data_IF_155141375149
#
_entry.id   IF_155141375149
#
_cell.length_a   1.000
_cell.length_b   1.000
_cell.length_c   1.000
_cell.angle_alpha   90.00
_cell.angle_beta   90.00
_cell.angle_gamma   90.00
#
_symmetry.space_group_name_H-M   'P 1'
#
loop_
_entity.id
_entity.type
_entity.pdbx_description
1 polymer ?
#
# COMPACT_ATOMS: atom_id res chain seq x y z
N UNK A 1 -54.97 -15.96 23.83
CA UNK A 1 -53.71 -15.72 24.24
C UNK A 1 -53.01 -16.23 23.41
N UNK A 2 -52.30 -15.18 22.53
CA UNK A 2 -50.73 -14.95 21.99
C UNK A 2 -49.60 -15.36 22.40
N UNK A 3 -49.22 -16.21 21.58
CA UNK A 3 -47.67 -16.93 21.77
C UNK A 3 -46.83 -15.85 21.22
N UNK A 4 -45.70 -15.23 22.23
CA UNK A 4 -44.43 -14.42 21.69
C UNK A 4 -44.00 -15.58 20.94
N UNK A 5 -43.61 -15.20 19.77
CA UNK A 5 -42.50 -15.51 19.00
C UNK A 5 -41.34 -14.83 19.80
N UNK A 6 -40.65 -16.01 19.99
CA UNK A 6 -39.26 -15.66 20.22
C UNK A 6 -38.24 -15.61 19.13
N UNK A 7 -37.86 -14.22 19.19
CA UNK A 7 -36.53 -14.28 17.89
C UNK A 7 -35.80 -14.75 18.47
N UNK A 8 -34.76 -15.04 17.35
CA UNK A 8 -33.51 -16.26 17.61
C UNK A 8 -32.68 -14.78 17.89
N UNK A 9 -31.05 -14.99 18.25
CA UNK A 9 -29.95 -14.29 18.68
C UNK A 9 -29.50 -13.78 17.31
N UNK A 10 -29.24 -12.94 16.87
CA UNK A 10 -28.91 -12.51 15.68
C UNK A 10 -27.18 -12.83 16.29
N UNK A 11 -26.84 -13.80 15.76
CA UNK A 11 -24.97 -14.29 15.87
C UNK A 11 -24.82 -13.18 14.06
N UNK A 12 -24.14 -12.15 14.70
CA UNK A 12 -23.10 -11.25 14.04
C UNK A 12 -22.02 -12.14 13.44
N UNK A 13 -22.07 -13.58 13.22
CA UNK A 13 -20.58 -13.59 12.31
C UNK A 13 -20.33 -13.13 11.38
N UNK A 14 -20.12 -12.13 11.53
CA UNK A 14 -19.85 -10.72 10.09
C UNK A 14 -18.71 -11.00 10.33
N UNK A 15 -17.74 -12.24 10.26
CA UNK A 15 -16.86 -12.65 9.86
C UNK A 15 -16.42 -12.27 8.07
N UNK A 16 -15.91 -10.94 7.93
CA UNK A 16 -15.97 -10.91 6.48
C UNK A 16 -14.34 -11.62 5.81
N UNK A 17 -14.39 -12.60 5.33
CA UNK A 17 -12.95 -13.22 5.84
C UNK A 17 -11.41 -13.09 4.71
N UNK A 18 -12.20 -11.96 4.05
CA UNK A 18 -11.35 -11.97 2.90
C UNK A 18 -11.05 -10.11 3.04
N UNK A 19 -11.33 -9.61 3.27
CA UNK A 19 -11.15 -7.91 3.47
C UNK A 19 -9.63 -8.03 3.84
N UNK A 20 -8.49 -7.36 2.93
CA UNK A 20 -7.21 -7.16 2.69
C UNK A 20 -7.02 -6.05 3.18
N UNK A 21 -7.86 -5.07 3.30
CA UNK A 21 -7.81 -3.59 3.91
C UNK A 21 -7.63 -3.24 4.74
N UNK A 22 -7.41 -4.09 6.20
CA UNK A 22 -7.52 -3.79 7.66
C UNK A 22 -6.40 -3.27 8.30
N UNK A 23 -4.94 -3.06 7.63
CA UNK A 23 -3.92 -2.08 7.23
C UNK A 23 -3.82 -1.34 5.66
N UNK A 24 -3.46 -0.10 6.31
CA UNK A 24 -3.73 1.10 5.49
C UNK A 24 -2.52 1.77 5.49
N UNK A 25 -1.59 1.37 4.53
CA UNK A 25 -0.38 1.81 4.34
C UNK A 25 -0.45 3.62 4.01
N UNK A 26 0.44 4.26 4.53
CA UNK A 26 0.50 5.93 3.80
C UNK A 26 1.61 6.81 3.51
N UNK A 27 1.61 7.22 2.50
CA UNK A 27 2.83 8.16 1.91
C UNK A 27 3.89 7.10 1.45
N UNK A 28 3.55 6.02 0.39
CA UNK A 28 4.24 4.76 -0.23
C UNK A 28 4.60 5.64 -1.11
N UNK A 29 5.98 6.49 -1.46
CA UNK A 29 6.66 6.74 -2.48
C UNK A 29 6.73 5.82 -3.80
N UNK A 30 6.87 6.01 -5.15
CA UNK A 30 7.52 4.99 -6.16
C UNK A 30 8.62 4.61 -6.07
N UNK A 31 9.36 5.46 -5.52
CA UNK A 31 11.05 5.13 -5.61
C UNK A 31 11.80 5.43 -3.80
N UNK A 32 12.55 4.60 -3.38
CA UNK A 32 13.57 5.04 -2.25
C UNK A 32 14.88 4.89 -2.35
N UNK A 33 15.53 5.64 -2.73
CA UNK A 33 17.27 5.55 -2.19
C UNK A 33 17.54 4.33 -1.12
N UNK A 34 18.54 3.33 -2.15
CA UNK A 34 19.24 2.65 -1.53
C UNK A 34 19.88 2.80 -0.06
N UNK A 35 20.56 3.59 -0.04
CA UNK A 35 21.48 4.16 0.86
C UNK A 35 20.56 4.58 2.27
N UNK A 36 19.45 4.90 1.85
CA UNK A 36 18.67 5.52 3.15
C UNK A 36 17.47 5.16 3.65
N UNK A 37 17.33 5.12 4.96
CA UNK A 37 16.39 4.02 5.81
C UNK A 37 14.88 4.71 5.32
N UNK A 38 13.87 3.55 4.96
CA UNK A 38 12.56 3.68 4.31
C UNK A 38 11.72 3.89 6.09
N UNK A 39 11.27 4.65 6.17
CA UNK A 39 9.88 5.21 6.98
C UNK A 39 8.62 4.66 6.43
N UNK A 40 7.99 3.84 7.10
CA UNK A 40 6.75 2.95 6.95
C UNK A 40 5.49 3.35 7.78
N UNK A 41 4.59 4.35 7.05
CA UNK A 41 3.72 4.38 8.14
C UNK A 41 2.21 3.85 7.07
N UNK A 42 1.61 3.65 8.22
CA UNK A 42 0.40 3.23 8.03
C UNK A 42 -0.42 3.11 9.40
N UNK A 43 -2.26 2.51 9.16
CA UNK A 43 -3.35 2.93 10.05
C UNK A 43 -4.05 1.25 10.16
N UNK A 44 -3.83 0.53 11.48
CA UNK A 44 -4.76 0.04 11.97
C UNK A 44 -6.62 0.50 11.52
N UNK A 45 -6.95 -0.59 11.15
CA UNK A 45 -8.95 0.12 11.00
C UNK A 45 -9.33 -0.86 12.03
N UNK A 46 -10.60 -0.57 12.43
CA UNK A 46 -11.45 -1.14 13.08
C UNK A 46 -11.72 -3.00 13.07
N UNK A 47 -11.19 -3.36 12.07
CA UNK A 47 -11.72 -4.51 11.51
C UNK A 47 -10.04 -5.77 11.78
N UNK A 48 -9.14 -4.88 12.33
CA UNK A 48 -8.20 -5.83 12.86
C UNK A 48 -7.92 -5.90 14.41
N UNK A 49 -7.13 -6.44 15.02
CA UNK A 49 -6.59 -6.50 16.36
C UNK A 49 -5.34 -6.79 16.43
N UNK A 50 -4.42 -5.95 16.62
CA UNK A 50 -2.78 -6.01 16.22
C UNK A 50 -2.44 -7.12 17.48
N UNK A 51 -1.50 -7.71 17.12
CA UNK A 51 -0.94 -9.17 18.58
C UNK A 51 0.74 -8.71 18.48
N UNK A 52 0.88 -9.05 19.29
CA UNK A 52 2.62 -8.51 19.52
C UNK A 52 3.52 -9.72 18.41
N UNK A 53 2.95 -10.19 17.42
CA UNK A 53 3.54 -11.23 16.80
C UNK A 53 3.54 -11.27 15.41
N UNK A 54 2.63 -9.77 15.24
CA UNK A 54 1.97 -9.23 13.64
C UNK A 54 3.71 -8.41 13.36
N UNK A 55 4.03 -8.10 11.93
CA UNK A 55 4.89 -7.68 11.18
C UNK A 55 4.81 -7.39 9.92
N UNK A 56 5.38 -6.29 9.67
CA UNK A 56 5.28 -5.31 8.22
C UNK A 56 6.59 -6.04 7.73
N UNK A 57 6.48 -7.14 6.23
CA UNK A 57 7.84 -7.07 5.30
C UNK A 57 7.58 -6.29 4.44
N UNK A 58 8.79 -6.05 3.96
CA UNK A 58 8.99 -5.76 2.49
C UNK A 58 8.81 -7.08 1.78
N UNK A 59 8.17 -7.33 0.49
CA UNK A 59 8.49 -8.35 -0.06
C UNK A 59 8.61 -7.81 -1.73
N UNK A 60 9.18 -8.73 -2.66
CA UNK A 60 9.24 -8.09 -4.30
C UNK A 60 8.07 -8.77 -4.62
N UNK A 61 7.50 -7.75 -5.84
CA UNK A 61 6.60 -8.41 -6.38
C UNK A 61 6.30 -9.59 -6.71
N UNK A 62 5.21 -10.45 -6.61
CA UNK A 62 4.72 -11.32 -7.34
C UNK A 62 5.37 -12.98 -6.56
N UNK A 63 5.79 -12.09 -4.85
CA UNK A 63 5.52 -13.15 -3.90
C UNK A 63 4.74 -13.99 -3.67
N UNK A 64 4.39 -15.44 -3.08
CA UNK A 64 3.05 -16.44 -3.06
C UNK A 64 2.72 -16.61 -1.96
N UNK A 65 3.65 -16.44 -0.71
CA UNK A 65 3.66 -17.06 0.22
C UNK A 65 3.82 -15.56 1.90
N UNK A 66 3.65 -15.37 2.85
CA UNK A 66 4.32 -14.63 3.69
C UNK A 66 5.98 -14.80 4.36
N UNK A 67 6.37 -16.26 3.39
CA UNK A 67 7.73 -16.48 3.85
C UNK A 67 8.68 -15.99 2.82
N UNK A 68 7.95 -15.18 1.96
CA UNK A 68 8.95 -14.47 0.68
C UNK A 68 9.48 -13.37 1.57
N UNK A 69 9.44 -12.66 2.26
CA UNK A 69 9.76 -11.43 2.84
C UNK A 69 11.34 -11.24 2.45
N UNK A 70 11.65 -10.34 1.65
CA UNK A 70 12.86 -9.52 1.78
C UNK A 70 13.57 -9.22 3.48
N UNK A 71 12.81 -8.26 4.05
CA UNK A 71 12.97 -7.99 5.19
C UNK A 71 11.73 -7.75 6.01
N UNK A 72 11.66 -7.47 7.22
CA UNK A 72 10.81 -7.42 8.37
C UNK A 72 10.82 -6.77 9.39
N UNK A 73 10.10 -6.34 9.87
CA UNK A 73 9.98 -5.73 11.72
C UNK A 73 8.84 -6.10 12.45
N UNK A 74 8.90 -6.29 13.41
CA UNK A 74 7.94 -6.56 14.43
C UNK A 74 6.79 -5.03 14.35
N UNK A 75 5.79 -5.41 14.13
CA UNK A 75 4.82 -4.15 14.12
C UNK A 75 4.28 -4.00 15.78
N UNK A 76 4.74 -2.62 16.13
CA UNK A 76 3.92 -2.43 17.85
C UNK A 76 2.64 -2.35 17.86
N UNK A 77 2.39 -3.21 19.19
CA UNK A 77 1.22 -3.17 19.49
C UNK A 77 0.54 -1.79 20.15
N UNK A 78 -0.12 -0.39 19.59
CA UNK A 78 -0.59 0.21 20.28
C UNK A 78 -0.92 -0.17 21.66
N UNK A 79 -0.73 1.05 22.17
CA UNK A 79 -0.93 1.09 24.19
C UNK A 79 -2.57 0.99 24.39
N UNK A 80 -3.22 1.03 25.01
CA UNK A 80 -4.47 0.98 25.38
C UNK A 80 -5.09 2.16 25.70
N UNK A 81 -3.85 3.39 26.04
CA UNK A 81 -4.52 4.90 26.72
C UNK A 81 -4.43 5.76 25.61
N UNK A 82 -4.10 5.65 24.79
CA UNK A 82 -4.99 6.24 23.10
C UNK A 82 -5.60 5.37 22.04
N UNK A 83 -6.59 5.77 21.70
CA UNK A 83 -7.86 5.27 21.31
C UNK A 83 -6.95 4.44 19.93
N UNK A 84 -7.07 3.00 20.20
CA UNK A 84 -5.96 2.10 19.84
C UNK A 84 -6.49 2.38 17.81
N UNK A 85 -7.92 2.23 17.82
CA UNK A 85 -8.72 2.27 16.40
C UNK A 85 -7.91 3.65 15.99
N UNK A 86 -7.77 3.66 14.41
CA UNK A 86 -6.72 4.90 13.08
C UNK A 86 -5.78 5.48 13.73
N UNK A 87 -4.65 5.20 14.77
CA UNK A 87 -3.99 5.99 15.32
C UNK A 87 -2.32 5.54 14.10
N UNK A 88 -1.97 6.14 13.54
CA UNK A 88 -0.96 6.01 12.75
C UNK A 88 0.43 4.88 13.79
N UNK A 89 0.90 4.54 12.82
CA UNK A 89 1.61 3.59 13.08
C UNK A 89 3.58 3.91 12.67
N UNK A 90 4.39 3.78 13.04
CA UNK A 90 5.23 4.13 12.15
C UNK A 90 6.69 2.94 12.57
N UNK A 91 7.12 2.42 11.53
CA UNK A 91 8.64 1.34 11.53
C UNK A 91 9.52 2.32 10.77
N UNK A 92 10.58 2.28 10.87
CA UNK A 92 11.58 2.31 10.50
C UNK A 92 12.97 1.33 9.77
N UNK A 93 12.84 0.85 8.55
CA UNK A 93 13.46 -0.17 7.38
C UNK A 93 14.96 0.57 7.62
N UNK A 94 15.43 0.14 8.28
CA UNK A 94 17.75 0.39 8.51
C UNK A 94 17.63 0.44 6.78
N UNK A 95 18.89 0.86 6.57
CA UNK A 95 19.33 1.00 4.82
C UNK A 95 20.02 -0.29 4.96
N UNK A 96 20.84 -0.79 5.40
CA UNK A 96 21.28 -2.00 5.83
C UNK A 96 20.51 -3.50 5.14
N UNK A 97 19.78 -3.08 5.99
CA UNK A 97 18.60 -4.25 5.53
C UNK A 97 17.89 -4.61 4.30
N UNK A 98 17.99 -2.73 3.16
CA UNK A 98 16.99 -2.71 2.29
C UNK A 98 17.52 -3.46 1.32
N UNK A 99 16.72 -3.68 -0.07
CA UNK A 99 17.46 -4.06 -1.25
C UNK A 99 17.86 -3.15 -1.87
N UNK A 100 18.72 -3.38 -2.53
CA UNK A 100 20.12 -2.54 -3.37
C UNK A 100 18.76 -2.00 -4.68
N UNK A 101 19.89 -1.61 -5.75
CA UNK A 101 18.92 -0.68 -6.84
C UNK A 101 19.07 -2.24 -7.68
N UNK A 102 18.34 -3.40 -7.68
CA UNK A 102 18.38 -4.73 -8.72
C UNK A 102 17.17 -4.18 -9.35
N UNK A 103 16.62 -3.24 -9.90
CA UNK A 103 15.69 -2.68 -10.84
C UNK A 103 14.02 -3.53 -10.47
N UNK A 104 14.13 -4.38 -9.35
CA UNK A 104 12.35 -4.90 -8.73
C UNK A 104 11.74 -4.39 -8.14
N UNK A 105 10.59 -4.19 -8.46
CA UNK A 105 9.41 -3.90 -7.45
C UNK A 105 9.21 -4.74 -6.09
N UNK A 106 8.92 -3.82 -5.30
CA UNK A 106 8.54 -4.16 -3.76
C UNK A 106 7.33 -3.69 -3.33
N UNK A 107 6.52 -3.84 -2.28
CA UNK A 107 5.71 -3.75 -1.45
C UNK A 107 5.46 -4.26 0.20
N UNK A 108 4.90 -3.25 0.68
CA UNK A 108 4.89 -3.64 2.26
C UNK A 108 3.71 -4.26 2.15
N UNK A 109 4.30 -5.34 2.91
CA UNK A 109 2.78 -6.18 3.45
C UNK A 109 2.87 -6.25 5.10
N UNK A 110 1.34 -5.71 5.44
CA UNK A 110 1.32 -6.08 7.48
C UNK A 110 0.50 -7.84 7.21
N UNK A 111 1.47 -8.57 7.84
CA UNK A 111 1.00 -10.19 8.35
C UNK A 111 1.11 -10.18 9.54
N UNK A 112 -0.34 -10.85 9.48
CA UNK A 112 -0.83 -11.32 11.46
C UNK A 112 0.41 -12.48 12.05
N UNK A 113 -0.34 -12.46 13.15
CA UNK A 113 0.31 -13.52 13.99
C UNK A 113 0.37 -15.09 13.39
N UNK A 114 -0.87 -14.94 12.59
CA UNK A 114 -1.28 -16.59 12.04
C UNK A 114 -0.97 -16.89 10.50
N UNK A 115 -0.25 -15.73 9.61
CA UNK A 115 0.24 -15.64 8.76
C UNK A 115 -0.46 -15.15 7.52
N UNK A 116 -1.65 -14.39 7.78
CA UNK A 116 -2.71 -13.56 6.88
C UNK A 116 -2.17 -12.43 6.23
N UNK A 117 -2.26 -11.95 5.50
CA UNK A 117 -1.95 -10.67 4.97
C UNK A 117 -3.40 -9.98 5.19
N UNK A 118 -2.91 -8.63 5.56
CA UNK A 118 -4.09 -7.84 5.84
C UNK A 118 -3.90 -6.28 5.86
N UNK A 119 -3.16 -6.11 4.96
CA UNK A 119 -2.77 -4.69 4.21
C UNK A 119 -1.50 -5.02 3.16
N UNK A 120 -1.44 -4.38 2.02
CA UNK A 120 -0.17 -4.64 1.00
C UNK A 120 -0.20 -2.91 0.38
N UNK A 121 1.06 -2.02 0.22
CA UNK A 121 0.96 -0.77 -0.16
C UNK A 121 0.79 -1.20 -1.59
N UNK A 122 0.89 0.21 -2.54
CA UNK A 122 1.23 0.29 -4.12
C UNK A 122 2.83 -0.07 -4.12
N UNK A 123 2.70 -0.81 -5.13
CA UNK A 123 4.53 -1.03 -5.37
C UNK A 123 5.17 0.13 -5.64
N UNK A 124 6.67 -0.08 -5.31
CA UNK A 124 7.74 0.54 -5.65
C UNK A 124 8.70 0.25 -5.78
N UNK A 125 10.40 1.13 -6.06
CA UNK A 125 11.51 0.51 -6.19
C UNK A 125 12.24 0.87 -5.05
N UNK A 126 14.12 0.22 -4.90
CA UNK A 126 14.79 0.56 -4.29
C UNK A 126 15.96 1.53 -5.46
N UNK A 127 15.63 2.54 -5.87
CA UNK A 127 16.68 3.25 -6.67
C UNK A 127 16.58 5.05 -6.41
N UNK A 128 18.05 5.62 -7.07
CA UNK A 128 17.78 6.90 -6.62
C UNK A 128 16.91 7.45 -7.43
N UNK A 129 16.44 8.85 -7.29
CA UNK A 129 15.70 9.51 -7.63
C UNK A 129 15.97 9.56 -9.38
N UNK A 130 15.44 10.01 -10.32
CA UNK A 130 16.29 9.90 -11.60
C UNK A 130 15.45 11.78 -12.02
N UNK A 131 15.75 12.42 -12.83
CA UNK A 131 15.68 13.06 -13.37
C UNK A 131 14.37 12.64 -14.20
N UNK A 132 13.94 11.54 -14.92
CA UNK A 132 12.76 11.48 -15.19
C UNK A 132 12.05 11.20 -14.74
N UNK A 133 11.63 11.01 -13.78
CA UNK A 133 10.55 10.91 -12.29
C UNK A 133 9.96 11.77 -12.37
N UNK A 134 10.20 12.85 -12.25
CA UNK A 134 9.79 14.37 -12.01
C UNK A 134 8.97 14.94 -13.74
N UNK A 135 9.32 14.47 -14.70
CA UNK A 135 8.76 14.84 -15.85
C UNK A 135 7.02 13.79 -15.81
N UNK A 136 7.12 12.77 -15.11
CA UNK A 136 5.98 11.92 -15.30
C UNK A 136 4.81 12.50 -14.38
N UNK A 137 5.50 13.45 -13.72
CA UNK A 137 4.83 13.86 -12.16
C UNK A 137 4.21 15.19 -13.02
N UNK A 138 4.00 15.55 -14.14
CA UNK A 138 3.96 16.84 -14.48
C UNK A 138 2.84 16.97 -15.77
N UNK A 139 2.52 15.78 -16.07
CA UNK A 139 1.26 15.68 -17.37
C UNK A 139 -0.26 15.37 -17.04
N UNK A 140 -0.42 15.94 -15.96
CA UNK A 140 -2.01 16.18 -15.58
C UNK A 140 -1.98 17.79 -15.24
N UNK A 141 -2.41 18.70 -15.60
CA UNK A 141 -3.42 20.10 -15.99
C UNK A 141 -3.09 20.68 -17.40
N UNK A 142 -3.52 20.33 -18.19
CA UNK A 142 -4.21 21.01 -19.60
C UNK A 142 -2.99 21.32 -20.30
N UNK A 143 -2.74 20.75 -21.26
CA UNK A 143 -2.36 21.16 -22.81
C UNK A 143 -3.34 19.64 -23.89
N UNK A 144 -4.39 20.31 -23.93
CA UNK A 144 -4.73 20.29 -25.77
C UNK A 144 -4.30 20.39 -26.97
N UNK A 145 -3.35 19.99 -27.34
CA UNK A 145 -2.22 20.91 -28.41
C UNK A 145 -2.69 19.72 -29.78
N UNK A 146 -4.19 20.04 -29.97
CA UNK A 146 -4.40 19.31 -31.46
C UNK A 146 -3.73 19.72 -32.53
N UNK A 147 -2.88 19.33 -33.18
CA UNK A 147 -2.23 19.62 -34.61
C UNK A 147 -3.15 20.06 -35.52
N UNK A 148 -3.65 20.81 -36.06
CA UNK A 148 -4.44 20.79 -37.43
C UNK A 148 -3.57 20.86 -38.41
N UNK A 149 -3.16 19.56 -39.17
CA UNK A 149 -2.61 20.15 -40.47
C UNK A 149 -3.64 20.21 -41.28
N UNK A 150 -3.59 21.34 -42.42
CA UNK A 150 -4.70 22.23 -43.67
C UNK A 150 -3.58 22.14 -44.37
N UNK A 151 -3.93 20.42 -45.56
CA UNK A 151 -3.29 21.07 -46.92
C UNK A 151 -4.02 21.67 -47.97
N UNK A 152 -3.04 22.38 -48.18
CA UNK A 152 -3.86 23.96 -48.88
C UNK A 152 -3.55 22.92 -50.54
N UNK A 153 -5.03 22.72 -51.14
CA UNK A 153 -5.54 22.38 -52.63
C UNK A 153 -4.94 23.71 -53.13
N UNK A 154 -4.22 23.82 -54.04
CA UNK A 154 -3.81 25.21 -55.47
C UNK A 154 -5.11 24.57 -56.24
N UNK A 155 -6.00 25.92 -56.63
CA UNK A 155 -6.83 25.94 -57.02
C UNK A 155 -6.07 26.67 -58.62
N UNK A 156 -6.15 25.18 -59.88
CA UNK A 156 -5.59 25.97 -60.99
C UNK A 156 -6.77 26.91 -61.64
N UNK A 157 -6.48 27.88 -62.41
CA UNK A 157 -7.50 28.85 -63.46
C UNK A 157 -6.99 28.31 -64.72
N UNK A 158 -7.71 27.92 -65.64
CA UNK A 158 -7.80 28.06 -67.15
C UNK A 158 -7.69 29.41 -67.52
#
# INVERSE_FOLDING_TARGET
MAELVQTPPVGDCNKEPYSFSHVIFHNVAQAYPPDTHLECRYTLTQHIQPHSKDWVGIFKVGWRTPRDYFTFLWAPVPSSTQSSLGSEQHLIFQAYYLPKDDGEFYQLCYVTSNGEIRGASTPFQFRNSSESDELFTLETEGESDILVVTSKAAHLKV
#
